data_IF_359589875198
#
_entry.id   IF_359589875198
#
_cell.length_a   1.000
_cell.length_b   1.000
_cell.length_c   1.000
_cell.angle_alpha   90.00
_cell.angle_beta   90.00
_cell.angle_gamma   90.00
#
_symmetry.space_group_name_H-M   'P 1'
#
loop_
_entity.id
_entity.type
_entity.pdbx_description
1 polymer ?
#
# COMPACT_ATOMS: atom_id res chain seq x y z
N UNK A 1 -3.89 12.52 -0.51
CA UNK A 1 -4.37 12.73 -2.17
C UNK A 1 -5.35 14.79 -2.52
N UNK A 2 -5.70 14.50 -1.35
CA UNK A 2 -6.37 16.44 -1.04
C UNK A 2 -5.72 17.20 -1.46
N UNK A 3 -4.30 17.33 -1.41
CA UNK A 3 -3.20 18.36 -1.95
C UNK A 3 -3.06 18.17 -3.25
N UNK A 4 -2.77 17.42 -4.24
CA UNK A 4 -2.88 17.32 -5.27
C UNK A 4 -4.20 18.21 -6.21
N UNK A 5 -5.33 17.47 -5.68
CA UNK A 5 -6.58 18.38 -5.87
C UNK A 5 -6.69 19.53 -6.54
N UNK A 6 -6.45 20.13 -4.50
CA UNK A 6 -6.51 21.66 -4.45
C UNK A 6 -4.98 22.15 -5.17
N UNK A 7 -4.06 21.73 -5.27
CA UNK A 7 -2.52 22.14 -6.38
C UNK A 7 -3.72 22.32 -8.06
N UNK A 8 -4.44 21.22 -8.26
CA UNK A 8 -5.15 21.32 -9.77
C UNK A 8 -5.66 22.34 -10.21
N UNK A 9 -6.48 22.51 -9.13
CA UNK A 9 -7.79 23.58 -8.99
C UNK A 9 -7.42 24.66 -9.04
N UNK A 10 -6.30 24.87 -7.81
CA UNK A 10 -5.27 26.19 -8.26
C UNK A 10 -4.48 26.88 -9.23
N UNK A 11 -4.05 25.20 -10.19
CA UNK A 11 -3.49 25.70 -11.24
C UNK A 11 -4.36 26.12 -12.06
N UNK A 12 -5.80 25.54 -12.36
CA UNK A 12 -6.69 25.20 -13.39
C UNK A 12 -7.16 26.63 -13.68
N UNK A 13 -7.11 27.37 -12.08
CA UNK A 13 -8.09 28.52 -12.16
C UNK A 13 -6.88 29.79 -12.49
N UNK A 14 -5.35 29.44 -12.08
CA UNK A 14 -4.28 30.33 -12.36
C UNK A 14 -4.31 30.81 -13.77
N UNK A 15 -4.51 30.04 -14.84
CA UNK A 15 -4.62 29.51 -16.13
C UNK A 15 -5.84 29.84 -16.86
N UNK A 16 -6.87 30.39 -15.90
CA UNK A 16 -8.25 30.56 -16.95
C UNK A 16 -9.08 29.53 -17.40
N UNK A 17 -9.03 28.33 -16.88
CA UNK A 17 -9.41 26.77 -16.97
C UNK A 17 -10.46 26.70 -16.32
N UNK A 18 -11.67 25.57 -16.33
CA UNK A 18 -12.35 25.47 -15.18
C UNK A 18 -11.96 24.72 -13.96
N UNK A 19 -12.22 24.77 -13.38
CA UNK A 19 -11.57 24.21 -12.22
C UNK A 19 -12.63 22.71 -12.12
N UNK A 20 -13.75 22.64 -12.02
CA UNK A 20 -14.51 21.25 -12.48
C UNK A 20 -13.37 20.50 -13.38
N UNK A 21 -12.85 20.60 -14.12
CA UNK A 21 -11.35 19.68 -14.76
C UNK A 21 -10.54 19.03 -13.52
N UNK A 22 -10.51 20.07 -12.43
CA UNK A 22 -9.41 19.02 -11.17
C UNK A 22 -9.76 18.02 -10.76
N UNK A 23 -10.88 17.09 -10.68
CA UNK A 23 -11.21 15.77 -10.27
C UNK A 23 -10.79 14.87 -11.27
N UNK A 24 -11.19 14.87 -12.96
CA UNK A 24 -10.89 14.52 -14.05
C UNK A 24 -9.38 14.28 -14.57
N UNK A 25 -8.94 15.35 -13.69
CA UNK A 25 -7.60 15.21 -14.40
C UNK A 25 -6.68 14.62 -13.23
N UNK A 26 -7.26 14.50 -11.79
CA UNK A 26 -6.68 13.83 -10.52
C UNK A 26 -6.72 12.38 -10.90
N UNK A 27 -8.08 11.50 -11.26
CA UNK A 27 -8.48 10.76 -11.97
C UNK A 27 -7.53 10.05 -12.89
N UNK A 28 -7.48 10.96 -14.01
CA UNK A 28 -6.35 10.48 -15.34
C UNK A 28 -4.45 10.53 -14.48
N UNK A 29 -4.46 11.42 -13.53
CA UNK A 29 -3.07 10.89 -12.86
C UNK A 29 -3.28 9.97 -12.08
N UNK A 30 -4.26 9.78 -11.06
CA UNK A 30 -4.66 8.54 -10.64
C UNK A 30 -4.64 6.99 -11.11
N UNK A 31 -5.33 7.09 -12.40
CA UNK A 31 -5.13 5.67 -12.98
C UNK A 31 -3.71 5.62 -13.02
N UNK A 32 -3.24 6.44 -13.94
CA UNK A 32 -1.64 6.14 -14.64
C UNK A 32 -0.69 5.74 -13.56
N UNK A 33 -0.62 6.72 -12.23
CA UNK A 33 -0.12 6.47 -11.12
C UNK A 33 -0.38 4.45 -10.52
N UNK A 34 -1.51 4.12 -10.64
CA UNK A 34 -1.65 2.74 -10.52
C UNK A 34 -1.74 1.32 -11.89
N UNK A 35 -1.03 2.15 -12.64
CA UNK A 35 -0.53 1.32 -13.89
C UNK A 35 0.91 0.82 -13.59
N UNK A 36 0.91 -0.59 -13.03
CA UNK A 36 2.19 -0.36 -12.68
C UNK A 36 2.89 -1.93 -13.58
N UNK A 37 4.22 -1.96 -14.09
CA UNK A 37 4.44 -2.96 -14.73
C UNK A 37 5.09 -3.89 -13.75
N UNK A 38 5.18 -5.18 -13.29
CA UNK A 38 5.61 -5.90 -12.56
C UNK A 38 6.75 -6.63 -12.65
N UNK A 39 7.69 -7.20 -11.77
CA UNK A 39 8.82 -7.75 -12.35
C UNK A 39 7.83 -9.11 -12.17
N UNK A 40 8.48 -9.62 -13.22
CA UNK A 40 8.12 -11.33 -13.81
C UNK A 40 7.80 -12.59 -12.68
N UNK A 41 8.76 -12.26 -12.07
CA UNK A 41 8.04 -12.83 -11.14
C UNK A 41 7.67 -12.53 -9.55
N UNK A 42 7.64 -11.31 -9.51
CA UNK A 42 6.42 -10.83 -8.50
C UNK A 42 5.19 -11.61 -8.35
N UNK A 43 4.19 -11.75 -9.55
CA UNK A 43 3.26 -12.52 -9.28
C UNK A 43 2.93 -13.92 -8.56
N UNK A 44 3.72 -14.40 -9.32
CA UNK A 44 4.06 -16.15 -9.27
C UNK A 44 4.63 -16.10 -7.70
N UNK A 45 5.69 -15.28 -6.89
CA UNK A 45 5.60 -15.22 -5.92
C UNK A 45 4.55 -14.69 -4.75
N UNK A 46 3.84 -13.97 -5.21
CA UNK A 46 3.02 -13.49 -4.59
C UNK A 46 1.93 -14.50 -4.16
N UNK A 47 1.78 -15.16 -5.49
CA UNK A 47 0.31 -16.26 -5.61
C UNK A 47 1.07 -17.04 -4.17
N UNK A 48 2.86 -17.40 -4.43
CA UNK A 48 2.68 -18.32 -3.65
C UNK A 48 2.87 -18.44 -2.15
N UNK A 49 3.07 -16.72 -1.92
CA UNK A 49 2.83 -16.41 -0.63
C UNK A 49 1.57 -16.61 0.28
N UNK A 50 0.86 -15.94 -0.83
CA UNK A 50 -0.84 -16.19 -0.10
C UNK A 50 -1.42 -17.55 0.13
N UNK A 51 -0.57 -18.68 -0.76
CA UNK A 51 -0.99 -19.86 -0.08
C UNK A 51 -0.55 -20.31 1.11
N UNK A 52 0.30 -19.66 1.40
CA UNK A 52 1.39 -20.30 2.81
C UNK A 52 0.61 -19.82 4.19
N UNK A 53 0.53 -18.04 3.76
CA UNK A 53 0.20 -17.36 4.64
C UNK A 53 -0.86 -16.03 4.31
N UNK A 54 -1.93 -15.58 5.38
CA UNK A 54 -2.33 -14.71 5.14
C UNK A 54 -1.11 -13.41 5.00
N UNK A 55 -1.30 -12.49 3.89
CA UNK A 55 -0.41 -11.48 3.24
C UNK A 55 -1.46 -10.55 3.67
N UNK A 56 -0.42 -9.04 3.99
CA UNK A 56 -1.01 -7.70 4.30
C UNK A 56 -0.21 -6.83 3.44
N UNK A 57 -0.96 -5.82 3.04
CA UNK A 57 -0.90 -4.51 2.36
C UNK A 57 -0.75 -3.56 3.51
N UNK A 58 0.56 -2.84 3.38
CA UNK A 58 0.78 -1.27 4.45
C UNK A 58 1.26 -0.36 3.44
N UNK A 59 0.42 0.92 3.18
CA UNK A 59 1.28 2.03 2.28
C UNK A 59 1.14 3.20 2.92
N UNK A 60 2.53 3.84 2.99
CA UNK A 60 2.49 5.39 2.94
C UNK A 60 1.62 6.22 2.02
N UNK A 61 1.56 5.51 0.65
CA UNK A 61 0.95 6.40 -0.23
C UNK A 61 -0.64 5.82 -0.95
N UNK A 62 -0.66 6.26 -2.16
CA UNK A 62 -2.17 6.08 -2.55
C UNK A 62 -2.00 4.81 -3.31
N UNK A 63 -1.35 3.99 -3.23
CA UNK A 63 -1.41 2.95 -4.27
C UNK A 63 -2.80 2.05 -4.03
N UNK A 64 -3.58 2.04 -5.25
CA UNK A 64 -4.98 1.30 -4.95
C UNK A 64 -4.75 -0.28 -5.53
N UNK A 65 -4.35 -0.74 -4.88
CA UNK A 65 -4.52 -2.32 -4.93
C UNK A 65 -5.14 -2.86 -5.86
N UNK A 66 -6.63 -2.90 -5.93
CA UNK A 66 -7.75 -3.50 -6.47
C UNK A 66 -7.51 -2.59 -8.01
N UNK A 67 -7.37 -1.27 -8.48
CA UNK A 67 -6.75 -1.05 -9.66
C UNK A 67 -5.76 -1.47 -10.56
N UNK A 68 -4.71 -1.76 -9.14
CA UNK A 68 -3.34 -2.04 -9.67
C UNK A 68 -3.80 -4.11 -9.91
N UNK A 69 -4.60 -4.54 -9.45
CA UNK A 69 -5.26 -5.78 -9.93
C UNK A 69 -4.19 -6.96 -9.21
N UNK A 70 -4.27 -6.44 -7.99
CA UNK A 70 -3.43 -7.75 -7.10
C UNK A 70 -3.72 -7.66 -5.62
N UNK A 71 -4.99 -7.00 -5.58
CA UNK A 71 -6.03 -7.11 -4.37
C UNK A 71 -6.24 -8.10 -3.87
N UNK A 72 -6.74 -9.60 -4.35
CA UNK A 72 -7.25 -10.38 -3.87
C UNK A 72 -5.77 -11.37 -2.88
N UNK A 73 -5.07 -11.24 -3.34
CA UNK A 73 -3.50 -11.39 -2.67
C UNK A 73 -3.42 -10.84 -1.37
N UNK A 74 -4.19 -9.61 -0.73
CA UNK A 74 -4.34 -9.47 0.61
C UNK A 74 -5.28 -9.45 1.39
N UNK A 75 -5.42 -10.35 2.09
CA UNK A 75 -6.30 -10.46 3.13
C UNK A 75 -6.39 -8.87 3.86
N UNK A 76 -5.43 -8.59 3.60
CA UNK A 76 -6.03 -7.06 4.58
C UNK A 76 -4.46 -5.88 3.98
N UNK A 77 -5.46 -4.86 3.89
CA UNK A 77 -4.80 -3.76 3.41
C UNK A 77 -4.42 -2.72 4.47
N UNK A 78 -4.09 -1.17 4.69
CA UNK A 78 -3.62 -0.32 5.71
C UNK A 78 -3.33 0.70 4.88
N UNK A 79 -3.35 1.71 4.92
CA UNK A 79 -3.01 3.00 4.42
C UNK A 79 -2.80 3.99 5.61
N UNK A 80 -1.81 4.94 5.53
CA UNK A 80 -1.38 6.06 6.34
C UNK A 80 -2.72 6.71 6.53
N UNK A 81 -3.65 7.03 5.25
CA UNK A 81 -4.73 7.81 5.34
C UNK A 81 -5.64 7.36 6.48
N UNK A 82 -5.87 5.94 6.35
CA UNK A 82 -6.78 5.13 7.08
C UNK A 82 -6.36 4.83 8.72
N UNK A 83 -4.85 5.06 8.79
CA UNK A 83 -4.24 4.61 10.57
C UNK A 83 -4.11 6.06 10.97
N UNK A 84 -4.01 7.21 10.07
CA UNK A 84 -4.05 8.40 10.48
C UNK A 84 -2.79 8.99 10.96
N UNK A 85 -2.14 8.06 11.03
CA UNK A 85 -0.10 7.75 10.85
C UNK A 85 0.24 7.32 9.49
N UNK A 86 2.02 7.28 9.25
CA UNK A 86 2.51 7.20 8.56
C UNK A 86 3.70 6.43 8.97
N UNK A 87 4.39 5.91 8.29
CA UNK A 87 5.26 4.93 8.11
C UNK A 87 6.41 5.75 8.58
N UNK A 88 7.31 5.79 9.03
CA UNK A 88 7.96 4.75 10.54
C UNK A 88 7.23 4.65 11.34
N UNK A 89 6.17 5.61 11.95
CA UNK A 89 5.50 5.49 13.27
C UNK A 89 4.71 3.91 13.71
N UNK A 90 4.81 3.43 14.61
CA UNK A 90 5.19 1.83 15.63
C UNK A 90 3.40 1.74 15.39
N UNK A 91 2.59 2.39 15.33
CA UNK A 91 0.95 2.77 15.65
C UNK A 91 0.38 1.86 13.90
N UNK A 92 0.86 2.19 12.96
CA UNK A 92 0.37 2.09 11.87
C UNK A 92 0.88 0.38 11.43
N UNK A 93 1.75 -0.34 12.14
CA UNK A 93 2.08 -1.92 12.11
C UNK A 93 1.27 -2.16 12.78
N UNK A 94 0.95 -1.83 14.17
CA UNK A 94 -0.03 -1.95 15.27
C UNK A 94 -1.45 -2.58 14.76
N UNK A 95 -2.00 -1.23 14.01
CA UNK A 95 -3.08 -1.38 13.31
C UNK A 95 -3.10 -2.79 12.57
N UNK A 96 -2.36 -2.96 11.83
CA UNK A 96 -1.68 -3.76 10.34
C UNK A 96 -2.08 -5.19 11.51
N UNK A 97 -1.21 -5.58 12.35
CA UNK A 97 -1.21 -6.32 12.98
C UNK A 97 -2.50 -6.99 13.70
N UNK A 98 -3.41 -6.38 14.37
CA UNK A 98 -4.78 -6.48 14.70
C UNK A 98 -5.69 -6.67 13.75
N UNK A 99 -6.16 -6.46 12.85
CA UNK A 99 -6.15 -6.54 11.77
C UNK A 99 -5.91 -7.95 10.89
N UNK A 100 -5.09 -8.29 10.80
CA UNK A 100 -4.07 -9.13 10.37
C UNK A 100 -4.57 -10.88 10.95
N UNK A 101 -4.71 -10.72 12.53
CA UNK A 101 -5.00 -11.39 13.41
C UNK A 101 -6.69 -11.60 13.76
N UNK A 102 -7.40 -10.56 13.78
CA UNK A 102 -8.85 -10.87 13.49
C UNK A 102 -9.15 -12.03 11.90
N UNK A 103 -8.54 -11.38 10.77
CA UNK A 103 -8.92 -11.92 9.79
C UNK A 103 -8.59 -13.40 9.77
N UNK A 104 -7.23 -13.84 10.25
CA UNK A 104 -6.94 -15.07 10.41
C UNK A 104 -7.84 -16.07 11.56
N UNK A 105 -8.64 -15.64 12.94
CA UNK A 105 -9.29 -15.81 13.85
C UNK A 105 -10.62 -16.60 12.93
N UNK A 106 -11.07 -15.58 11.92
CA UNK A 106 -11.96 -16.25 11.03
C UNK A 106 -11.88 -17.37 9.97
N UNK A 107 -10.76 -17.88 9.89
CA UNK A 107 -9.81 -18.52 8.94
C UNK A 107 -9.99 -19.98 9.72
N UNK A 108 -10.47 -19.92 10.83
CA UNK A 108 -9.78 -21.54 11.33
C UNK A 108 -10.97 -22.57 10.89
N UNK A 109 -10.03 -23.38 10.06
CA UNK A 109 -9.76 -24.54 10.06
C UNK A 109 -8.36 -25.00 9.38
N UNK A 110 -7.49 -25.26 10.03
CA UNK A 110 -6.16 -26.58 9.38
C UNK A 110 -5.11 -25.73 9.31
N UNK A 111 -4.34 -24.94 10.36
CA UNK A 111 -2.59 -25.61 10.28
C UNK A 111 -2.12 -24.84 11.23
N UNK A 112 -0.98 -25.48 11.78
CA UNK A 112 -0.82 -25.01 13.40
C UNK A 112 -0.17 -23.54 13.15
N UNK A 113 -0.01 -23.04 14.48
CA UNK A 113 0.96 -22.01 14.91
C UNK A 113 2.07 -21.24 14.86
N UNK A 114 2.46 -20.37 14.27
CA UNK A 114 3.84 -19.93 14.30
C UNK A 114 3.47 -18.55 15.69
N UNK A 115 4.12 -19.00 16.70
CA UNK A 115 4.50 -18.07 17.87
C UNK A 115 5.07 -16.58 17.31
N UNK A 116 4.90 -16.26 18.45
CA UNK A 116 5.74 -15.46 19.00
C UNK A 116 6.28 -13.88 18.55
N UNK A 117 5.26 -12.97 17.94
CA UNK A 117 5.78 -10.89 18.00
C UNK A 117 5.90 -10.93 19.39
N UNK A 118 6.99 -11.28 20.17
CA UNK A 118 7.84 -10.94 21.45
C UNK A 118 9.51 -10.79 21.92
N UNK A 119 10.10 -9.97 21.16
CA UNK A 119 11.43 -9.30 21.25
C UNK A 119 11.74 -8.30 20.58
N UNK A 120 12.03 -7.07 22.01
CA UNK A 120 12.62 -5.93 20.95
C UNK A 120 12.97 -5.59 19.59
N UNK A 121 12.09 -4.63 19.22
CA UNK A 121 11.94 -3.66 18.16
C UNK A 121 14.03 -2.93 17.95
N UNK A 122 13.71 -3.95 16.62
CA UNK A 122 14.85 -3.75 15.82
C UNK A 122 14.32 -4.02 14.61
N UNK A 123 13.77 -3.00 14.01
CA UNK A 123 13.62 -2.80 12.79
C UNK A 123 14.91 -2.69 11.94
N UNK A 124 15.58 -3.28 11.46
CA UNK A 124 16.63 -2.71 10.51
C UNK A 124 15.86 -2.31 9.00
N UNK A 125 15.35 -0.87 9.00
CA UNK A 125 15.24 -0.86 7.60
C UNK A 125 16.24 -0.48 6.55
N UNK A 126 16.48 -1.82 5.89
CA UNK A 126 17.34 -2.19 5.01
C UNK A 126 17.15 -0.33 3.86
N UNK A 127 18.02 0.83 4.11
CA UNK A 127 18.30 1.62 3.36
C UNK A 127 18.83 1.44 2.59
N UNK A 128 18.85 0.14 1.30
CA UNK A 128 19.94 -0.48 0.42
C UNK A 128 20.38 1.86 -0.41
N UNK A 129 21.43 2.39 -0.36
CA UNK A 129 21.91 2.99 -0.90
C UNK A 129 21.59 2.53 -2.60
N UNK A 130 21.07 3.19 -3.06
CA UNK A 130 21.27 3.10 -4.66
C UNK A 130 22.26 3.25 -5.11
N UNK A 131 22.97 2.79 -5.48
CA UNK A 131 24.16 3.21 -6.42
C UNK A 131 23.93 2.78 -8.46
N UNK A 132 24.35 3.73 -9.00
CA UNK A 132 23.66 4.04 -10.14
C UNK A 132 24.08 2.74 -10.87
N UNK A 133 23.32 1.97 -11.72
CA UNK A 133 23.26 1.48 -13.21
C UNK A 133 23.72 2.42 -14.23
N UNK A 134 24.84 2.15 -14.57
CA UNK A 134 25.48 2.98 -15.61
C UNK A 134 25.70 1.91 -16.78
N UNK A 135 25.07 2.30 -18.35
CA UNK A 135 26.33 2.53 -19.36
C UNK A 135 26.44 4.01 -19.37
#
# INVERSE_FOLDING_TARGET
>A
SAQRRLSLAHALRACGADEAQAEPAFEAFFSARNRVVFYDDALPALTRLAALLPLASLSNGNADLARIGIDAHFAVQVSAREAGVAKPDARIFAALCQRLLRARAGVARGRRSVAGCRRRARCRAAGGLAQPYGQ
#
